data_IF_242088009399
#
_entry.id   IF_242088009399
#
_cell.length_a   1.000
_cell.length_b   1.000
_cell.length_c   1.000
_cell.angle_alpha   90.00
_cell.angle_beta   90.00
_cell.angle_gamma   90.00
#
_symmetry.space_group_name_H-M   'P 1'
#
loop_
_entity.id
_entity.type
_entity.pdbx_description
1 polymer ?
#
# COMPACT_ATOMS: atom_id res chain seq x y z
N UNK A 1 -23.53 4.66 -22.89
CA UNK A 1 -23.11 4.05 -23.12
C UNK A 1 -22.96 3.04 -24.40
N UNK A 2 -22.18 3.01 -25.25
CA UNK A 2 -22.33 2.13 -26.68
C UNK A 2 -22.34 0.06 -26.36
N UNK A 3 -23.14 0.06 -27.06
CA UNK A 3 -23.53 -1.75 -26.73
C UNK A 3 -21.62 -1.98 -27.12
N UNK A 4 -21.19 -1.86 -28.11
CA UNK A 4 -20.10 -2.42 -28.33
C UNK A 4 -18.66 -2.22 -27.43
N UNK A 5 -18.56 -0.91 -26.66
CA UNK A 5 -17.87 -0.88 -25.48
C UNK A 5 -18.18 -2.07 -24.36
N UNK A 6 -19.54 -2.09 -24.05
CA UNK A 6 -19.63 -2.82 -23.15
C UNK A 6 -19.63 -4.44 -23.54
N UNK A 7 -20.09 -4.52 -24.60
CA UNK A 7 -19.51 -5.92 -25.30
C UNK A 7 -17.88 -6.44 -25.23
N UNK A 8 -16.90 -5.46 -25.23
CA UNK A 8 -15.81 -5.26 -25.71
C UNK A 8 -15.47 -6.00 -24.50
N UNK A 9 -15.66 -4.70 -23.29
CA UNK A 9 -15.14 -5.23 -21.70
C UNK A 9 -15.91 -6.37 -21.01
N UNK A 10 -16.97 -7.21 -21.80
CA UNK A 10 -17.67 -7.99 -21.25
C UNK A 10 -16.97 -9.07 -21.13
N UNK A 11 -16.11 -9.15 -23.09
CA UNK A 11 -15.27 -10.42 -23.34
C UNK A 11 -13.94 -10.28 -22.85
N UNK A 12 -13.19 -9.54 -22.50
CA UNK A 12 -12.05 -9.37 -21.75
C UNK A 12 -12.19 -9.45 -20.59
N UNK A 13 -13.26 -9.31 -19.46
CA UNK A 13 -13.29 -9.42 -18.42
C UNK A 13 -13.70 -11.00 -17.87
N UNK A 14 -14.75 -11.57 -18.48
CA UNK A 14 -15.52 -12.78 -18.64
C UNK A 14 -14.96 -13.94 -19.90
N UNK A 15 -13.82 -14.94 -19.63
CA UNK A 15 -13.37 -15.72 -20.62
C UNK A 15 -14.35 -16.94 -20.62
N UNK A 16 -14.78 -17.36 -19.19
CA UNK A 16 -15.80 -18.49 -19.05
C UNK A 16 -17.64 -17.73 -19.38
N UNK A 17 -17.93 -18.36 -20.06
CA UNK A 17 -19.23 -18.68 -20.51
C UNK A 17 -19.61 -16.95 -21.09
N UNK A 18 -18.58 -16.51 -21.49
CA UNK A 18 -18.80 -15.44 -22.42
C UNK A 18 -20.20 -15.32 -23.63
N UNK A 19 -20.15 -15.47 -23.93
CA UNK A 19 -21.76 -15.81 -25.14
C UNK A 19 -23.08 -15.77 -24.07
N UNK A 20 -22.99 -16.77 -23.02
CA UNK A 20 -24.68 -16.48 -21.89
C UNK A 20 -24.17 -15.19 -21.44
N UNK A 21 -23.17 -14.59 -21.31
CA UNK A 21 -23.11 -13.55 -20.43
C UNK A 21 -23.40 -12.39 -21.24
N UNK A 22 -23.16 -12.42 -22.73
CA UNK A 22 -23.26 -11.06 -23.33
C UNK A 22 -25.20 -11.43 -23.38
N UNK A 23 -25.35 -12.21 -24.00
CA UNK A 23 -26.29 -12.53 -24.62
C UNK A 23 -27.70 -12.20 -22.98
N UNK A 24 -27.43 -12.37 -21.57
CA UNK A 24 -27.94 -11.63 -20.55
C UNK A 24 -27.93 -10.14 -20.60
N UNK A 25 -26.71 -9.86 -20.58
CA UNK A 25 -26.12 -8.05 -20.66
C UNK A 25 -26.90 -7.61 -21.72
N UNK A 26 -27.05 -7.83 -22.88
CA UNK A 26 -27.78 -7.47 -24.51
C UNK A 26 -29.37 -7.39 -23.83
N UNK A 27 -29.25 -8.26 -23.33
CA UNK A 27 -30.85 -8.38 -22.78
C UNK A 27 -31.85 -7.47 -21.85
N UNK A 28 -30.16 -7.00 -21.15
CA UNK A 28 -30.44 -5.96 -19.89
C UNK A 28 -30.58 -4.65 -20.61
N UNK A 29 -29.34 -4.50 -21.39
CA UNK A 29 -29.28 -3.37 -22.34
C UNK A 29 -30.43 -3.11 -22.68
N UNK A 30 -30.89 -3.78 -23.60
CA UNK A 30 -31.93 -3.39 -25.14
C UNK A 30 -33.18 -3.25 -23.97
N UNK A 31 -33.36 -3.23 -22.76
CA UNK A 31 -34.30 -2.79 -21.68
C UNK A 31 -34.59 -1.56 -21.19
N UNK A 32 -33.52 -1.32 -21.68
CA UNK A 32 -33.06 0.35 -20.93
C UNK A 32 -33.68 1.71 -21.41
N UNK A 33 -33.86 2.33 -21.11
CA UNK A 33 -34.32 3.63 -21.39
C UNK A 33 -33.34 4.37 -21.00
N UNK A 34 -32.86 5.44 -22.31
CA UNK A 34 -31.64 6.60 -21.96
C UNK A 34 -31.88 6.98 -20.89
N UNK A 35 -31.71 7.35 -19.55
CA UNK A 35 -31.86 8.02 -18.48
C UNK A 35 -31.17 9.73 -18.65
N UNK A 36 -30.04 10.07 -18.99
CA UNK A 36 -29.37 11.11 -19.53
C UNK A 36 -28.48 11.22 -20.69
N UNK A 37 -28.28 11.77 -21.29
CA UNK A 37 -26.49 11.90 -21.97
C UNK A 37 -25.47 13.05 -21.23
N UNK A 38 -24.67 12.07 -21.53
CA UNK A 38 -23.26 12.95 -20.78
C UNK A 38 -22.81 13.20 -22.34
N UNK A 39 -22.36 14.37 -21.92
CA UNK A 39 -21.74 15.25 -23.03
C UNK A 39 -19.86 14.78 -22.98
N UNK A 40 -19.17 14.19 -24.01
CA UNK A 40 -18.13 14.27 -24.12
C UNK A 40 -17.46 15.61 -23.84
N UNK A 41 -16.81 15.48 -22.95
CA UNK A 41 -15.10 16.66 -22.03
C UNK A 41 -14.49 16.91 -23.49
N UNK A 42 -14.05 15.86 -24.24
CA UNK A 42 -12.64 16.02 -25.10
C UNK A 42 -11.30 16.33 -23.93
N UNK A 43 -11.46 15.69 -22.87
CA UNK A 43 -10.37 15.45 -21.91
C UNK A 43 -9.67 14.52 -22.79
N UNK A 44 -8.11 14.42 -22.53
CA UNK A 44 -7.45 13.23 -22.44
C UNK A 44 -7.46 12.08 -21.41
N UNK A 45 -7.61 10.81 -22.05
CA UNK A 45 -7.86 9.94 -21.41
C UNK A 45 -7.09 9.76 -20.40
N UNK A 46 -7.18 9.71 -18.47
CA UNK A 46 -6.79 9.65 -17.69
C UNK A 46 -6.79 7.54 -16.90
N UNK A 47 -5.46 7.30 -16.82
CA UNK A 47 -5.85 6.04 -16.09
C UNK A 47 -6.87 5.70 -14.84
N UNK A 48 -7.49 4.88 -14.51
CA UNK A 48 -8.30 4.36 -13.84
C UNK A 48 -7.70 3.76 -12.96
N UNK A 49 -7.10 3.83 -11.19
CA UNK A 49 -6.88 3.19 -10.60
C UNK A 49 -7.65 2.80 -9.15
N UNK A 50 -7.43 1.66 -8.39
CA UNK A 50 -8.25 1.69 -7.23
C UNK A 50 -7.08 2.17 -5.70
N UNK A 51 -7.57 3.11 -5.01
CA UNK A 51 -6.46 3.22 -3.74
C UNK A 51 -5.49 2.32 -3.49
N UNK A 52 -5.54 1.12 -3.49
CA UNK A 52 -4.95 -0.13 -3.20
C UNK A 52 -4.11 -0.19 -4.29
N UNK A 53 -4.05 -0.17 -5.25
CA UNK A 53 -3.60 0.16 -6.85
C UNK A 53 -2.30 1.29 -6.55
N UNK A 54 -2.74 2.36 -6.44
CA UNK A 54 -1.89 3.57 -6.17
C UNK A 54 -1.06 3.48 -5.65
N UNK A 55 -1.65 3.24 -3.71
CA UNK A 55 -0.87 2.43 -2.91
C UNK A 55 0.71 1.74 -3.80
N UNK A 56 -0.04 0.52 -4.00
CA UNK A 56 0.93 -0.51 -4.25
C UNK A 56 2.23 -0.06 -5.62
N UNK A 57 1.47 0.71 -6.89
CA UNK A 57 1.94 1.57 -7.91
C UNK A 57 3.69 2.32 -7.10
N UNK A 58 2.88 3.57 -5.74
CA UNK A 58 3.67 4.45 -4.68
C UNK A 58 4.79 3.78 -4.18
N UNK A 59 4.78 1.95 -3.43
CA UNK A 59 5.82 1.52 -3.03
C UNK A 59 6.92 1.45 -3.78
N UNK A 60 5.93 0.60 -5.04
CA UNK A 60 7.10 0.12 -5.92
C UNK A 60 7.93 1.10 -6.56
N UNK A 61 7.36 2.28 -6.72
CA UNK A 61 7.76 3.79 -6.86
C UNK A 61 9.11 4.56 -5.87
N UNK A 62 8.40 3.87 -5.07
CA UNK A 62 9.80 4.02 -3.66
C UNK A 62 10.80 2.72 -3.42
N UNK A 63 10.89 2.01 -3.90
CA UNK A 63 11.83 1.18 -4.60
C UNK A 63 11.79 0.02 -3.54
N UNK A 64 10.06 -0.72 -3.11
CA UNK A 64 10.02 -2.07 -2.75
C UNK A 64 10.64 -3.01 -3.33
N UNK A 65 11.55 -4.04 -2.04
CA UNK A 65 11.50 -5.19 -2.22
C UNK A 65 10.92 -6.00 -2.29
N UNK A 66 10.12 -5.99 -1.36
CA UNK A 66 9.63 -7.69 -0.49
C UNK A 66 8.28 -6.63 -0.24
N UNK A 67 6.90 -7.36 -0.32
CA UNK A 67 5.51 -6.97 0.41
C UNK A 67 5.38 -8.11 1.19
N UNK A 68 4.99 -8.41 2.69
CA UNK A 68 4.30 -9.21 3.36
C UNK A 68 2.76 -8.98 3.73
N UNK A 69 1.94 -9.94 3.19
CA UNK A 69 0.55 -9.46 4.42
C UNK A 69 0.02 -10.66 4.17
N UNK A 70 -1.05 -10.94 4.96
CA UNK A 70 -2.09 -11.86 5.45
C UNK A 70 -3.22 -10.89 5.04
N UNK A 71 -4.24 -11.70 4.02
CA UNK A 71 -5.50 -10.83 3.77
C UNK A 71 -6.27 -10.43 4.78
N UNK A 72 -6.36 -9.22 4.69
CA UNK A 72 -7.39 -8.31 5.75
C UNK A 72 -7.94 -7.63 4.98
N UNK A 73 -9.12 -7.30 4.69
CA UNK A 73 -10.22 -6.43 3.98
C UNK A 73 -9.76 -5.06 4.84
N UNK A 74 -9.63 -3.76 4.15
CA UNK A 74 -9.90 -3.70 3.08
C UNK A 74 -8.26 -3.80 2.09
N UNK A 75 -7.32 -4.14 2.47
CA UNK A 75 -6.05 -3.99 2.20
C UNK A 75 -5.96 -5.37 1.17
N UNK A 76 -6.42 -6.19 1.04
CA UNK A 76 -6.55 -7.70 0.39
C UNK A 76 -5.92 -7.34 -1.08
N UNK A 77 -6.87 -6.27 -1.61
CA UNK A 77 -6.69 -5.88 -2.77
C UNK A 77 -5.16 -5.54 -3.04
N UNK A 78 -4.75 -4.79 -2.54
CA UNK A 78 -3.18 -4.21 -2.47
C UNK A 78 -2.40 -5.93 -2.67
N UNK A 79 -2.45 -6.95 -1.45
CA UNK A 79 -1.86 -7.68 -1.58
C UNK A 79 -1.77 -8.67 -3.36
N UNK A 80 -3.03 -8.95 -4.10
CA UNK A 80 -3.71 -9.57 -5.18
C UNK A 80 -2.84 -8.58 -5.97
N UNK A 81 -3.06 -7.14 -6.22
CA UNK A 81 -2.13 -6.49 -7.07
C UNK A 81 -1.31 -6.71 -7.15
N UNK A 82 0.07 -6.59 -5.94
CA UNK A 82 1.52 -6.90 -5.73
C UNK A 82 1.75 -8.04 -6.57
N UNK A 83 0.65 -9.03 -5.79
CA UNK A 83 1.24 -10.49 -6.17
C UNK A 83 1.14 -10.73 -8.02
N UNK A 84 0.43 -10.36 -8.45
CA UNK A 84 -0.23 -10.10 -9.56
C UNK A 84 0.88 -9.69 -10.83
N UNK A 85 1.92 -8.79 -10.33
CA UNK A 85 2.52 -7.85 -10.69
C UNK A 85 3.82 -8.26 -10.51
N UNK A 86 3.92 -9.20 -9.71
CA UNK A 86 5.29 -9.23 -8.95
C UNK A 86 6.55 -9.32 -9.60
N UNK A 87 6.41 -10.42 -11.03
CA UNK A 87 7.39 -10.59 -11.91
C UNK A 87 7.83 -9.16 -12.86
N UNK A 88 6.75 -8.30 -13.05
CA UNK A 88 6.93 -7.06 -13.98
C UNK A 88 7.79 -6.01 -12.84
N UNK A 89 7.31 -5.93 -11.59
CA UNK A 89 7.91 -5.02 -10.51
C UNK A 89 9.09 -5.37 -9.74
N UNK A 90 9.74 -7.06 -10.15
CA UNK A 90 10.70 -7.46 -9.67
C UNK A 90 11.01 -7.50 -8.02
N UNK A 91 9.87 -7.51 -7.26
CA UNK A 91 9.32 -7.66 -6.49
C UNK A 91 9.01 -9.14 -5.87
N UNK A 92 9.46 -9.09 -4.40
CA UNK A 92 9.06 -10.39 -3.74
C UNK A 92 7.96 -10.38 -2.74
N UNK A 93 6.30 -11.01 -3.09
CA UNK A 93 5.58 -10.95 -2.55
C UNK A 93 5.27 -12.55 -1.92
N UNK A 94 4.86 -12.37 -0.26
CA UNK A 94 4.99 -13.36 0.84
C UNK A 94 3.59 -13.36 1.47
N UNK A 95 2.85 -14.50 1.64
CA UNK A 95 1.53 -14.29 2.07
C UNK A 95 1.83 -15.43 3.41
N UNK A 96 2.50 -14.97 4.39
CA UNK A 96 2.65 -15.98 5.77
C UNK A 96 1.30 -16.01 6.31
N UNK A 97 0.95 -17.34 7.32
CA UNK A 97 -0.01 -17.88 8.01
C UNK A 97 -1.04 -16.50 8.84
N UNK A 98 -0.37 -15.40 9.54
CA UNK A 98 -0.92 -14.41 9.83
C UNK A 98 -0.10 -13.09 10.29
N UNK A 99 -0.58 -12.24 10.57
CA UNK A 99 0.38 -10.98 11.35
C UNK A 99 1.01 -10.97 11.80
N UNK A 100 1.45 -11.53 12.84
CA UNK A 100 2.84 -11.87 13.56
C UNK A 100 3.86 -12.91 12.63
N UNK A 101 3.88 -13.16 12.00
CA UNK A 101 4.34 -13.95 10.88
C UNK A 101 5.10 -12.52 9.87
N UNK A 102 3.71 -11.90 9.57
CA UNK A 102 3.77 -10.78 8.53
C UNK A 102 5.18 -10.07 8.61
N UNK A 103 4.75 -9.44 10.10
CA UNK A 103 5.30 -7.89 10.69
C UNK A 103 7.04 -8.75 11.00
N UNK A 104 7.19 -9.80 11.97
CA UNK A 104 8.48 -10.61 11.79
C UNK A 104 9.40 -10.91 10.61
N UNK A 105 8.54 -11.57 9.29
CA UNK A 105 9.25 -11.54 8.28
C UNK A 105 9.80 -10.22 7.59
N UNK A 106 9.01 -9.06 6.62
CA UNK A 106 9.11 -7.97 6.90
C UNK A 106 10.60 -6.88 7.49
N UNK A 107 10.16 -7.69 8.85
CA UNK A 107 11.80 -6.35 9.55
C UNK A 107 13.14 -7.54 8.91
N UNK A 108 12.47 -8.92 9.19
CA UNK A 108 13.74 -9.84 8.27
C UNK A 108 14.37 -9.47 7.25
N UNK A 109 13.41 -8.64 5.99
CA UNK A 109 14.05 -8.02 4.83
C UNK A 109 14.40 -6.74 4.72
N UNK A 110 14.27 -6.14 6.29
CA UNK A 110 14.56 -4.43 6.36
C UNK A 110 15.85 -4.77 7.32
N UNK A 111 16.35 -5.86 8.01
CA UNK A 111 16.94 -6.37 8.49
C UNK A 111 18.62 -6.75 7.28
N UNK A 112 17.87 -7.38 6.11
CA UNK A 112 18.86 -7.75 5.31
C UNK A 112 19.25 -6.95 4.28
N UNK A 113 18.66 -5.51 4.62
CA UNK A 113 18.65 -4.32 3.58
C UNK A 113 17.73 -4.31 2.36
N UNK A 114 16.39 -4.46 2.95
CA UNK A 114 15.64 -4.80 1.51
C UNK A 114 14.80 -4.17 1.91
N UNK A 115 14.31 -3.05 1.35
CA UNK A 115 13.03 -2.55 1.30
C UNK A 115 11.44 -3.00 1.56
N UNK A 116 11.22 -3.07 2.73
CA UNK A 116 9.99 -3.83 2.87
C UNK A 116 8.43 -3.19 3.24
N UNK A 117 7.46 -3.78 2.86
CA UNK A 117 6.08 -3.07 3.51
C UNK A 117 5.31 -4.56 3.88
N UNK A 118 4.05 -3.91 4.70
CA UNK A 118 2.99 -4.95 5.32
C UNK A 118 1.88 -4.02 4.95
N UNK A 119 0.65 -5.11 4.58
CA UNK A 119 -0.57 -4.62 4.54
C UNK A 119 -1.61 -5.43 5.73
N UNK A 120 -2.52 -4.52 6.24
CA UNK A 120 -3.79 -5.33 6.97
C UNK A 120 -4.38 -4.52 7.36
N UNK A 121 -5.30 -4.57 8.15
CA UNK A 121 -6.65 -3.23 8.60
C UNK A 121 -6.21 -3.80 10.69
N UNK A 122 -7.31 -2.39 11.20
CA UNK A 122 -7.03 -2.53 12.59
C UNK A 122 -6.81 -3.78 13.33
N UNK A 123 -7.39 -4.62 12.89
CA UNK A 123 -7.87 -5.64 13.51
C UNK A 123 -6.51 -6.53 13.30
N UNK A 124 -5.74 -6.62 12.20
CA UNK A 124 -4.27 -7.31 11.80
C UNK A 124 -3.61 -6.62 12.76
N UNK A 125 -3.90 -5.37 12.76
CA UNK A 125 -2.06 -4.49 13.01
C UNK A 125 -2.17 -4.54 14.52
N UNK A 126 -3.30 -4.99 15.37
CA UNK A 126 -3.31 -5.43 16.87
C UNK A 126 -2.01 -6.35 17.19
N UNK A 127 -2.33 -7.56 16.23
CA UNK A 127 -1.16 -8.52 16.30
C UNK A 127 0.62 -8.08 16.04
N UNK A 128 0.86 -7.30 15.33
CA UNK A 128 1.67 -6.54 15.01
C UNK A 128 2.36 -5.50 15.89
N UNK A 129 1.74 -5.10 17.07
CA UNK A 129 2.30 -4.31 17.38
C UNK A 129 3.55 -4.43 18.63
N UNK A 130 3.93 -5.67 18.87
CA UNK A 130 5.31 -6.31 19.47
C UNK A 130 5.89 -6.19 18.45
N UNK A 131 5.86 -7.01 16.90
CA UNK A 131 6.87 -6.44 16.26
C UNK A 131 7.54 -4.97 15.47
N UNK A 132 5.92 -3.77 15.60
CA UNK A 132 6.32 -2.24 15.31
C UNK A 132 7.48 -2.15 16.81
N UNK A 133 7.36 -2.92 17.67
CA UNK A 133 8.48 -1.73 19.03
C UNK A 133 9.56 -2.81 18.64
N UNK A 134 9.85 -4.02 17.97
CA UNK A 134 11.31 -4.42 17.68
C UNK A 134 11.53 -2.94 16.54
N UNK A 135 10.55 -2.75 15.43
CA UNK A 135 11.09 -2.05 14.28
C UNK A 135 11.66 -0.66 14.88
N UNK A 136 11.17 -0.14 16.21
CA UNK A 136 11.64 0.93 16.63
C UNK A 136 12.52 0.84 17.38
N UNK A 137 13.28 -0.50 18.46
CA UNK A 137 13.93 -0.63 19.30
C UNK A 137 15.36 -0.69 18.07
N UNK A 138 15.17 -2.12 17.55
CA UNK A 138 16.21 -2.50 16.59
C UNK A 138 16.35 -1.15 15.41
N UNK A 139 15.81 0.25 15.68
CA UNK A 139 15.72 0.90 14.34
C UNK A 139 15.75 0.58 12.57
N UNK A 140 14.67 -0.33 12.15
CA UNK A 140 14.15 -1.02 11.30
C UNK A 140 13.38 -0.45 10.56
N UNK A 141 14.08 0.33 9.43
CA UNK A 141 12.69 1.00 8.67
C UNK A 141 11.70 -0.29 7.99
N UNK A 142 9.89 -0.02 7.97
CA UNK A 142 9.28 -0.80 7.31
C UNK A 142 8.07 0.62 7.43
N UNK A 143 7.34 -0.16 6.18
CA UNK A 143 5.84 0.77 5.80
C UNK A 143 5.12 -0.62 6.00
N UNK A 144 4.25 0.09 6.65
CA UNK A 144 2.54 -0.22 7.14
C UNK A 144 1.36 0.63 6.28
N UNK A 145 0.62 -0.64 5.64
CA UNK A 145 -0.65 0.08 5.28
C UNK A 145 -1.42 -1.01 5.87
N UNK A 146 -1.80 0.14 6.76
CA UNK A 146 -2.97 -0.31 8.07
C UNK A 146 -4.88 0.67 7.12
N UNK A 147 -4.90 -0.22 6.25
CA UNK A 147 -6.39 0.02 5.45
C UNK A 147 -7.51 0.12 6.38
N UNK A 148 -7.76 1.34 6.85
CA UNK A 148 -8.75 1.37 7.72
C UNK A 148 -10.30 0.96 7.14
N UNK A 149 -10.93 0.52 8.04
CA UNK A 149 -12.72 -0.22 8.46
C UNK A 149 -13.00 0.06 9.94
N UNK A 150 -14.39 -0.22 9.77
CA UNK A 150 -15.14 0.03 11.16
C UNK A 150 -14.88 -1.04 12.14
N UNK A 151 -14.34 -0.72 13.17
CA UNK A 151 -13.84 -2.08 14.53
C UNK A 151 -14.72 -1.57 15.40
N UNK A 152 -14.43 -2.39 17.02
CA UNK A 152 -13.27 -3.04 17.36
C UNK A 152 -13.92 -4.39 16.77
N UNK A 153 -12.18 -4.99 16.57
CA UNK A 153 -11.65 -6.98 16.66
C UNK A 153 -12.53 -6.99 15.12
N UNK A 154 -12.75 -8.07 14.27
CA UNK A 154 -13.32 -8.22 13.46
C UNK A 154 -14.36 -7.13 12.73
N UNK A 155 -14.94 -6.34 13.77
CA UNK A 155 -16.04 -5.27 12.98
C UNK A 155 -16.66 -5.33 11.83
N UNK A 156 -16.67 -4.51 11.08
CA UNK A 156 -17.59 -4.41 9.48
C UNK A 156 -16.51 -4.85 8.62
N UNK A 157 -16.35 -5.47 8.57
CA UNK A 157 -15.03 -5.42 7.02
C UNK A 157 -15.65 -4.63 5.64
N UNK A 158 -17.05 -4.24 5.32
CA UNK A 158 -17.57 -3.89 4.58
C UNK A 158 -18.06 -2.51 4.65
N UNK A 159 -17.76 -2.20 5.82
CA UNK A 159 -18.30 -0.72 6.14
C UNK A 159 -16.58 0.67 6.14
N UNK A 160 -16.59 1.46 5.66
CA UNK A 160 -15.70 2.34 5.89
C UNK A 160 -15.70 2.74 7.50
N UNK A 161 -14.81 3.11 7.75
CA UNK A 161 -14.44 4.15 9.36
C UNK A 161 -13.06 4.51 8.97
N UNK A 162 -12.47 5.42 10.20
CA UNK A 162 -11.09 6.06 10.42
C UNK A 162 -10.64 5.86 12.12
N UNK A 163 -11.09 4.73 12.39
CA UNK A 163 -11.11 4.61 14.04
C UNK A 163 -9.25 4.41 14.28
N UNK A 164 -8.42 4.14 13.13
CA UNK A 164 -7.05 4.02 14.01
C UNK A 164 -5.95 4.89 13.86
N UNK A 165 -6.06 6.06 13.74
CA UNK A 165 -5.12 7.19 13.77
C UNK A 165 -4.46 7.23 15.44
N UNK A 166 -5.26 6.88 16.38
CA UNK A 166 -5.16 7.00 17.49
C UNK A 166 -4.51 5.63 17.75
N UNK A 167 -4.63 4.69 17.64
CA UNK A 167 -4.17 3.46 17.87
C UNK A 167 -3.01 3.32 17.19
N UNK A 168 -2.63 4.10 15.65
CA UNK A 168 -0.91 3.81 15.08
C UNK A 168 -0.66 4.87 15.73
N UNK A 169 -0.89 5.76 16.18
CA UNK A 169 -0.30 6.87 17.30
C UNK A 169 0.56 6.55 18.10
N UNK A 170 -0.13 5.61 19.02
CA UNK A 170 0.34 4.88 20.01
C UNK A 170 0.86 4.01 20.36
N UNK A 171 0.57 2.93 19.34
CA UNK A 171 0.94 1.46 19.49
C UNK A 171 2.09 1.11 19.71
N UNK A 172 2.25 -0.16 20.38
CA UNK A 172 4.05 -0.53 20.45
C UNK A 172 4.09 -0.31 21.96
N UNK A 173 5.37 -0.73 22.85
CA UNK A 173 5.66 -0.47 23.83
C UNK A 173 6.94 0.30 23.79
N UNK A 174 6.64 1.28 24.41
CA UNK A 174 8.20 2.15 24.95
C UNK A 174 7.80 3.17 23.91
N UNK A 175 8.60 4.56 23.64
CA UNK A 175 8.76 5.56 23.13
C UNK A 175 9.56 5.52 21.60
N UNK A 176 9.28 6.03 20.48
CA UNK A 176 10.39 5.81 19.16
C UNK A 176 9.37 6.86 18.34
N UNK A 177 9.69 7.31 17.54
CA UNK A 177 9.50 8.24 16.27
C UNK A 177 8.68 7.23 14.87
N UNK A 178 7.82 7.68 14.32
CA UNK A 178 7.26 7.08 13.40
C UNK A 178 6.89 8.36 12.61
N UNK A 179 6.80 7.49 11.30
CA UNK A 179 5.91 8.65 10.15
C UNK A 179 4.27 8.32 10.16
N UNK A 180 3.84 8.91 9.85
CA UNK A 180 1.88 8.95 9.70
C UNK A 180 1.73 9.69 8.98
N UNK A 181 1.10 9.27 7.53
CA UNK A 181 0.43 9.47 6.62
C UNK A 181 -0.92 9.00 6.16
N UNK A 182 -2.34 9.89 6.08
CA UNK A 182 -3.47 9.71 5.72
C UNK A 182 -3.50 10.00 4.40
N UNK A 183 -3.70 9.81 3.61
CA UNK A 183 -4.17 10.35 1.79
C UNK A 183 -5.15 10.34 1.74
N UNK A 184 -5.50 11.29 1.38
CA UNK A 184 -7.32 12.36 1.09
C UNK A 184 -7.67 11.35 -0.46
N UNK A 185 -6.64 11.45 -1.48
CA UNK A 185 -7.29 10.99 -2.50
C UNK A 185 -5.99 9.90 -3.64
N UNK A 186 -6.42 8.91 -4.86
CA UNK A 186 -5.48 8.11 -5.14
C UNK A 186 -3.96 8.77 -5.77
N UNK A 187 -4.27 10.03 -5.92
CA UNK A 187 -2.85 10.59 -5.93
C UNK A 187 -2.02 11.14 -5.60
N UNK A 188 -2.43 11.41 -4.08
CA UNK A 188 -2.07 11.18 -3.26
C UNK A 188 -1.08 10.12 -1.95
N UNK A 189 -1.96 9.25 -2.40
CA UNK A 189 -1.86 7.78 -2.17
C UNK A 189 -0.92 7.28 -3.17
N UNK A 190 -0.58 7.84 -4.15
CA UNK A 190 0.43 7.08 -5.47
C UNK A 190 1.98 7.89 -4.42
N UNK A 191 1.97 9.26 -4.32
CA UNK A 191 3.01 9.74 -4.15
C UNK A 191 3.75 10.04 -2.39
N UNK A 192 2.50 9.63 -1.52
CA UNK A 192 3.14 9.65 -0.27
C UNK A 192 3.78 8.20 0.18
N UNK A 193 3.02 7.07 -0.93
CA UNK A 193 3.59 5.33 -0.51
C UNK A 193 4.79 5.54 -1.10
N UNK A 194 5.38 6.32 -2.26
CA UNK A 194 6.53 6.16 -2.61
C UNK A 194 7.84 7.14 -1.34
N UNK A 195 7.26 8.32 -1.01
CA UNK A 195 7.51 9.36 0.08
C UNK A 195 8.19 8.63 1.52
N UNK A 196 6.79 7.79 1.85
CA UNK A 196 6.93 6.98 2.55
C UNK A 196 8.04 5.72 3.26
N UNK A 197 8.32 5.34 2.24
CA UNK A 197 9.17 4.30 1.78
C UNK A 197 10.70 5.13 2.50
N UNK A 198 10.87 6.40 1.46
CA UNK A 198 11.96 6.73 1.46
C UNK A 198 12.57 7.59 2.99
N UNK A 199 11.23 8.15 3.69
CA UNK A 199 11.38 8.93 5.06
C UNK A 199 12.07 7.45 6.34
N UNK A 200 11.16 6.49 5.44
CA UNK A 200 11.35 5.87 6.44
C UNK A 200 12.79 4.94 6.46
N UNK A 201 13.39 4.51 5.51
CA UNK A 201 14.69 4.31 5.45
C UNK A 201 15.71 5.58 5.69
N UNK A 202 15.29 6.80 5.52
CA UNK A 202 16.82 8.13 5.45
C UNK A 202 16.49 8.21 7.14
N UNK A 203 15.60 7.93 7.93
CA UNK A 203 15.15 8.11 9.24
C UNK A 203 15.15 6.20 10.27
N UNK A 204 15.22 5.40 9.60
CA UNK A 204 15.30 4.49 10.28
C UNK A 204 14.48 4.00 11.08
N UNK A 205 12.87 4.67 10.94
CA UNK A 205 11.73 4.94 11.89
C UNK A 205 10.76 3.97 10.75
N UNK A 206 9.59 3.34 11.58
CA UNK A 206 8.52 2.91 10.94
C UNK A 206 7.49 3.98 10.53
N UNK A 207 6.87 4.11 8.89
CA UNK A 207 6.09 4.53 8.53
C UNK A 207 4.67 3.72 8.39
N UNK A 208 3.92 4.53 8.30
CA UNK A 208 2.05 4.07 8.13
C UNK A 208 1.36 4.76 7.09
N UNK A 209 0.99 4.17 6.50
CA UNK A 209 -0.18 4.95 5.56
C UNK A 209 -1.26 4.44 5.70
N UNK A 210 -2.44 5.30 5.91
CA UNK A 210 -3.97 5.12 6.57
C UNK A 210 -4.63 5.38 5.69
N UNK A 211 -5.13 4.52 4.61
CA UNK A 211 -6.21 4.84 3.45
C UNK A 211 -7.22 4.43 4.25
N UNK A 212 -8.70 4.89 4.04
CA UNK A 212 -9.78 4.82 4.74
C UNK A 212 -10.52 3.55 3.16
N UNK A 213 -11.37 2.25 3.74
CA UNK A 213 -11.96 1.53 2.77
C UNK A 213 -12.48 2.18 1.73
N UNK A 214 -13.32 3.60 1.60
CA UNK A 214 -13.69 3.92 0.37
C UNK A 214 -12.29 4.44 -0.32
N UNK A 215 -11.27 5.12 -0.38
CA UNK A 215 -9.86 5.22 -0.90
C UNK A 215 -9.53 4.18 -1.27
N UNK A 216 -9.39 3.14 -0.62
CA UNK A 216 -8.65 1.55 -0.38
C UNK A 216 -9.12 0.91 -1.82
N UNK A 217 -10.55 0.80 -1.80
CA UNK A 217 -11.42 -0.01 -2.73
C UNK A 217 -12.15 0.85 -4.32
N UNK A 218 -12.15 1.83 -3.63
CA UNK A 218 -13.06 3.13 -4.81
C UNK A 218 -11.96 3.10 -6.31
N UNK A 219 -12.53 3.28 -7.24
CA UNK A 219 -11.80 3.66 -8.70
C UNK A 219 -12.00 5.09 -8.87
N UNK A 220 -10.85 5.56 -8.88
CA UNK A 220 -10.48 6.93 -9.26
C UNK A 220 -9.42 7.27 -10.72
N UNK A 221 -10.15 8.57 -11.53
CA UNK A 221 -9.03 8.90 -12.16
C UNK A 221 -8.09 9.89 -11.82
N UNK A 222 -6.83 9.24 -12.04
CA UNK A 222 -5.56 10.02 -11.73
C UNK A 222 -5.17 10.24 -12.39
N UNK A 223 -4.55 12.21 -12.76
CA UNK A 223 -3.82 12.59 -13.23
C UNK A 223 -2.64 12.36 -12.81
N UNK A 224 -1.51 11.77 -13.49
CA UNK A 224 -0.04 11.28 -12.84
C UNK A 224 0.94 12.63 -13.27
N UNK A 225 0.44 13.68 -14.04
CA UNK A 225 1.08 14.93 -14.62
C UNK A 225 0.70 15.22 -13.52
N UNK A 226 -0.53 15.78 -12.95
CA UNK A 226 -0.31 16.82 -11.50
C UNK A 226 0.35 16.79 -10.39
N UNK A 227 0.61 15.12 -10.21
CA UNK A 227 1.43 14.70 -9.30
C UNK A 227 2.87 15.34 -9.28
N UNK A 228 3.27 15.83 -7.43
CA UNK A 228 4.44 16.52 -7.77
C UNK A 228 5.63 15.77 -8.13
N UNK A 229 6.07 16.07 -8.33
CA UNK A 229 8.11 16.05 -9.05
C UNK A 229 8.49 15.49 -7.27
N UNK A 230 9.12 14.23 -7.56
CA UNK A 230 10.18 13.48 -6.61
C UNK A 230 11.23 12.84 -7.56
N UNK A 231 12.45 12.77 -6.69
CA UNK A 231 13.48 12.65 -7.53
C UNK A 231 13.41 10.60 -7.25
N UNK A 232 13.79 10.20 -7.99
CA UNK A 232 13.63 8.65 -8.01
C UNK A 232 14.78 8.27 -7.27
N UNK A 233 15.91 8.66 -6.79
CA UNK A 233 16.80 8.49 -5.95
C UNK A 233 16.51 8.41 -4.49
N UNK A 234 16.40 6.30 -4.08
CA UNK A 234 16.08 5.95 -3.12
C UNK A 234 16.84 6.24 -1.92
N UNK A 235 16.88 7.06 -1.06
CA UNK A 235 18.07 7.12 0.43
C UNK A 235 18.33 5.60 0.66
N UNK A 236 19.78 5.55 0.90
CA UNK A 236 20.14 4.35 1.48
C UNK A 236 20.88 4.76 2.11
N UNK A 237 21.16 4.65 3.86
CA UNK A 237 21.64 4.74 5.05
C UNK A 237 23.17 4.59 4.80
N UNK A 238 24.10 5.57 5.09
CA UNK A 238 25.15 5.88 4.81
C UNK A 238 25.58 3.72 5.74
N UNK A 239 26.35 3.41 4.90
CA UNK A 239 27.21 2.45 5.27
C UNK A 239 28.46 2.28 5.68
N UNK A 240 29.26 3.64 5.47
CA UNK A 240 30.42 3.96 5.77
C UNK A 240 30.82 4.42 7.25
N UNK A 241 30.00 3.41 8.63
CA UNK A 241 30.00 3.32 9.58
C UNK A 241 31.76 3.38 9.86
N UNK A 242 32.71 4.26 10.77
CA UNK A 242 33.16 3.83 11.66
C UNK A 242 33.76 2.65 11.96
N UNK A 243 35.14 2.12 11.45
CA UNK A 243 35.58 0.90 12.54
C UNK A 243 36.39 1.24 13.66
N UNK A 244 35.33 1.14 15.16
CA UNK A 244 34.64 -0.29 15.01
C UNK A 244 32.98 0.28 15.45
N UNK A 245 32.52 -0.20 14.05
CA UNK A 245 31.06 -0.11 14.09
C UNK A 245 30.24 -0.31 15.39
N UNK A 246 29.40 0.94 15.66
CA UNK A 246 28.10 0.50 16.83
C UNK A 246 26.93 1.34 15.85
N UNK A 247 25.67 0.12 15.94
CA UNK A 247 24.68 0.28 15.62
C UNK A 247 24.03 1.56 16.19
N UNK A 248 24.28 2.11 17.40
CA UNK A 248 23.49 3.10 18.20
C UNK A 248 24.76 3.99 18.06
N UNK A 249 25.71 4.32 17.91
CA UNK A 249 26.12 5.68 17.85
C UNK A 249 25.71 7.13 17.73
N UNK A 250 26.23 8.30 18.47
CA UNK A 250 25.77 8.97 18.39
C UNK A 250 26.46 10.01 17.08
N UNK A 251 25.38 10.50 16.33
CA UNK A 251 25.86 11.27 15.18
C UNK A 251 25.16 13.07 14.91
N UNK A 252 25.75 13.48 14.10
CA UNK A 252 25.37 14.94 14.63
C UNK A 252 23.92 15.51 14.09
N UNK A 253 23.53 14.38 13.14
CA UNK A 253 22.16 14.44 12.15
C UNK A 253 21.26 13.24 13.29
N UNK A 254 21.61 12.47 14.03
CA UNK A 254 20.80 11.76 14.88
C UNK A 254 20.48 10.75 13.99
N UNK A 255 21.01 10.34 13.36
CA UNK A 255 20.37 9.29 12.35
C UNK A 255 21.52 8.05 12.57
N UNK A 256 21.37 7.18 13.24
CA UNK A 256 22.11 5.68 13.21
C UNK A 256 22.65 5.30 12.93
N UNK A 257 24.34 4.82 12.45
CA UNK A 257 25.03 3.82 11.25
C UNK A 257 23.77 2.55 11.46
N UNK A 258 24.04 2.32 10.03
CA UNK A 258 23.64 0.87 9.52
C UNK A 258 24.27 -0.07 8.89
N UNK A 259 24.39 -1.20 9.41
CA UNK A 259 25.02 -2.41 8.75
C UNK A 259 24.09 -3.37 8.34
N UNK A 260 24.34 -3.77 7.43
CA UNK A 260 23.69 -5.23 6.76
C UNK A 260 24.39 -6.28 6.47
N UNK A 261 23.76 -7.69 6.67
CA UNK A 261 24.42 -8.83 6.77
C UNK A 261 24.76 -9.40 5.58
N UNK A 262 25.84 -9.86 4.77
CA UNK A 262 26.28 -10.19 3.81
C UNK A 262 27.58 -9.47 3.50
#
# INVERSE_FOLDING_TARGET
IEWTIVEDVLRAALPKGTELNLKVAKRAYDQLAVARRIEECGNPPLPLLTGNEAIGLGLVRGGLDAYVSYPMTPSSSLLHFLAGEKEKFGITVVHPENEIAVVLMALGFAYAGKRAAVGTSGGGFCLMTEGLSLAGMAELPLVFVVSQRTGPSTGLPTYPGQSELAFVLHAGQGEFPRLIIAPGDAGEALFWSALAQDISWQFQVPAFILPDKTLSEGTYSVDTAALPSRDDGHAVPDRAAAIPYRRYADTPDGISPVAFPG
#
